data_IF_319470773673
#
_entry.id   IF_319470773673
#
_cell.length_a   1.000
_cell.length_b   1.000
_cell.length_c   1.000
_cell.angle_alpha   90.00
_cell.angle_beta   90.00
_cell.angle_gamma   90.00
#
_symmetry.space_group_name_H-M   'P 1'
#
loop_
_entity.id
_entity.type
_entity.pdbx_description
1 polymer ?
#
# COMPACT_ATOMS: atom_id res chain seq x y z
N UNK A 1 35.99 4.07 2.62
CA UNK A 1 36.01 2.89 2.27
C UNK A 1 36.12 2.82 0.46
N UNK A 2 35.77 3.97 0.23
CA UNK A 2 35.63 4.72 -1.30
C UNK A 2 37.28 5.10 -2.06
N UNK A 3 38.13 5.77 -0.89
CA UNK A 3 39.34 6.29 -1.77
C UNK A 3 40.94 5.65 -1.61
N UNK A 4 40.64 4.18 -1.07
CA UNK A 4 42.12 3.30 -1.05
C UNK A 4 41.87 2.83 -2.81
N UNK A 5 40.58 2.37 -3.16
CA UNK A 5 40.82 1.63 -4.53
C UNK A 5 41.45 2.35 -6.10
N UNK A 6 41.36 3.37 -5.80
CA UNK A 6 41.94 4.32 -6.83
C UNK A 6 43.24 5.01 -7.13
N UNK A 7 44.14 4.41 -6.33
CA UNK A 7 45.34 4.33 -6.10
C UNK A 7 46.24 3.42 -7.42
N UNK A 8 45.36 2.44 -7.53
CA UNK A 8 46.32 0.93 -8.47
C UNK A 8 45.76 0.90 -9.43
N UNK A 9 45.57 2.25 -9.98
CA UNK A 9 44.48 1.55 -12.22
C UNK A 9 45.58 2.69 -12.89
N UNK A 10 46.61 3.84 -12.00
CA UNK A 10 47.49 4.99 -12.70
C UNK A 10 48.92 4.72 -13.13
N UNK A 11 48.76 3.63 -13.47
CA UNK A 11 50.20 3.41 -13.46
C UNK A 11 50.85 2.03 -15.36
N UNK A 12 49.92 2.26 -16.04
CA UNK A 12 50.16 1.44 -17.47
C UNK A 12 49.91 2.32 -18.70
N UNK A 13 51.03 3.08 -18.98
CA UNK A 13 50.37 3.61 -20.29
C UNK A 13 52.16 4.71 -20.85
N UNK A 14 52.74 4.17 -21.85
CA UNK A 14 53.60 4.56 -22.91
C UNK A 14 54.88 4.63 -22.56
N UNK A 15 55.70 4.39 -23.47
CA UNK A 15 56.31 3.88 -24.42
C UNK A 15 57.51 3.48 -25.08
N UNK A 16 56.99 2.98 -26.59
CA UNK A 16 58.08 2.16 -27.08
C UNK A 16 59.38 2.96 -27.25
N UNK A 17 60.65 2.00 -27.32
CA UNK A 17 61.71 2.38 -28.00
C UNK A 17 62.96 0.99 -27.46
N UNK A 18 62.87 -0.10 -29.10
CA UNK A 18 64.44 -0.69 -28.79
C UNK A 18 65.41 -0.15 -29.44
N UNK A 19 66.92 -0.55 -29.41
CA UNK A 19 67.17 -2.21 -28.80
C UNK A 19 68.80 -1.25 -28.51
N UNK A 20 69.34 -2.63 -27.29
CA UNK A 20 70.76 -2.94 -27.52
C UNK A 20 71.26 -3.72 -26.34
N UNK A 21 71.84 -4.48 -26.43
CA UNK A 21 73.06 -5.46 -25.73
C UNK A 21 72.77 -6.21 -24.26
N UNK A 22 73.15 -7.07 -24.12
CA UNK A 22 73.53 -8.10 -23.01
C UNK A 22 74.89 -8.15 -22.26
N UNK A 23 74.24 -8.38 -21.00
CA UNK A 23 75.38 -8.86 -20.19
C UNK A 23 74.60 -9.09 -19.13
N UNK A 24 74.85 -10.46 -18.48
CA UNK A 24 74.96 -11.39 -17.28
C UNK A 24 74.42 -10.92 -16.10
N UNK A 25 73.45 -11.44 -15.20
CA UNK A 25 73.69 -11.55 -13.67
C UNK A 25 72.60 -12.03 -12.59
N UNK A 26 72.89 -12.65 -12.56
CA UNK A 26 72.22 -13.42 -10.20
C UNK A 26 70.77 -13.57 -10.25
N UNK A 27 70.25 -14.84 -10.16
CA UNK A 27 69.27 -14.73 -9.22
C UNK A 27 68.80 -14.57 -8.00
N UNK A 28 67.92 -13.85 -7.93
CA UNK A 28 67.73 -13.40 -6.09
C UNK A 28 66.46 -12.40 -6.09
N UNK A 29 65.72 -12.73 -5.58
CA UNK A 29 64.68 -11.61 -4.82
C UNK A 29 62.98 -11.53 -5.54
N UNK A 30 62.33 -12.56 -5.85
CA UNK A 30 60.96 -12.57 -6.32
C UNK A 30 60.16 -13.24 -5.48
N UNK A 31 60.53 -13.34 -4.28
CA UNK A 31 59.54 -14.58 -3.35
C UNK A 31 58.57 -13.93 -2.34
N UNK A 32 59.07 -12.50 -1.96
CA UNK A 32 58.52 -11.87 -0.65
C UNK A 32 57.49 -10.87 -1.26
N UNK A 33 57.17 -10.30 -2.41
CA UNK A 33 56.34 -9.97 -2.77
C UNK A 33 54.73 -10.26 -3.20
N UNK A 34 54.72 -11.41 -3.62
CA UNK A 34 53.51 -12.63 -3.84
C UNK A 34 53.23 -13.36 -2.86
N UNK A 35 53.95 -13.63 -1.40
CA UNK A 35 53.45 -13.81 -0.24
C UNK A 35 52.51 -12.93 0.26
N UNK A 36 52.62 -11.80 0.81
CA UNK A 36 51.97 -10.44 0.93
C UNK A 36 50.93 -10.08 0.36
N UNK A 37 50.63 -10.27 -1.25
CA UNK A 37 49.60 -10.25 -1.53
C UNK A 37 48.11 -11.17 -1.28
N UNK A 38 48.98 -12.58 -1.68
CA UNK A 38 47.95 -13.61 -1.28
C UNK A 38 47.57 -14.07 0.30
N UNK A 39 48.37 -13.24 1.24
CA UNK A 39 47.67 -13.31 2.48
C UNK A 39 47.02 -12.00 2.78
N UNK A 40 46.56 -10.91 1.71
CA UNK A 40 45.49 -9.94 1.73
C UNK A 40 44.40 -10.50 1.40
N UNK A 41 44.82 -10.93 0.24
CA UNK A 41 43.34 -11.71 -0.73
C UNK A 41 42.96 -12.91 0.14
N UNK A 42 43.67 -13.42 0.83
CA UNK A 42 42.69 -14.41 1.52
C UNK A 42 42.07 -13.89 2.70
N UNK A 43 42.84 -13.17 3.58
CA UNK A 43 42.20 -12.50 4.82
C UNK A 43 40.97 -11.59 4.29
N UNK A 44 40.98 -10.74 3.35
CA UNK A 44 39.91 -10.06 2.60
C UNK A 44 38.64 -11.13 2.77
N UNK A 45 39.15 -12.41 1.65
CA UNK A 45 37.66 -13.49 1.38
C UNK A 45 37.20 -13.95 2.27
N UNK A 46 38.32 -14.05 4.01
CA UNK A 46 37.76 -14.39 5.01
C UNK A 46 36.92 -13.69 5.81
N UNK A 47 37.08 -12.23 5.94
CA UNK A 47 36.32 -11.30 5.96
C UNK A 47 35.19 -11.21 5.21
N UNK A 48 35.05 -11.32 4.10
CA UNK A 48 33.58 -11.37 3.39
C UNK A 48 32.73 -12.83 3.28
N UNK A 49 33.27 -13.61 3.50
CA UNK A 49 32.78 -14.94 4.03
C UNK A 49 32.00 -14.65 5.43
N UNK A 50 32.68 -14.16 6.62
CA UNK A 50 32.30 -14.14 7.81
C UNK A 50 31.36 -12.99 7.91
N UNK A 51 31.56 -11.99 7.42
CA UNK A 51 30.30 -10.69 6.35
C UNK A 51 29.22 -11.76 6.20
N UNK A 52 29.42 -12.59 5.16
CA UNK A 52 28.49 -13.30 4.72
C UNK A 52 27.58 -13.95 5.84
N UNK A 53 28.61 -14.72 6.49
CA UNK A 53 27.42 -15.99 7.56
C UNK A 53 26.99 -14.96 8.34
N UNK A 54 27.44 -13.08 8.90
CA UNK A 54 26.54 -12.88 9.97
C UNK A 54 25.40 -12.55 9.41
N UNK A 55 25.61 -12.21 7.91
CA UNK A 55 23.82 -11.54 7.05
C UNK A 55 23.37 -12.60 7.02
N UNK A 56 24.00 -14.02 6.74
CA UNK A 56 22.98 -14.53 6.75
C UNK A 56 22.60 -15.58 8.16
N UNK A 57 22.69 -15.14 8.87
CA UNK A 57 22.55 -15.66 10.24
C UNK A 57 21.23 -14.44 10.81
N UNK A 58 20.76 -13.61 10.43
CA UNK A 58 19.93 -12.78 10.74
C UNK A 58 18.77 -13.21 9.89
N UNK A 59 18.47 -14.34 8.75
CA UNK A 59 17.57 -14.58 8.27
C UNK A 59 17.37 -16.01 8.63
N UNK A 60 16.50 -16.13 10.18
CA UNK A 60 16.44 -17.80 10.45
C UNK A 60 14.90 -17.30 10.46
N UNK A 61 14.13 -17.76 8.62
CA UNK A 61 12.75 -17.43 8.68
C UNK A 61 12.17 -18.10 9.68
N UNK A 62 11.37 -17.19 10.42
CA UNK A 62 10.33 -17.86 11.39
C UNK A 62 9.55 -18.62 10.81
N UNK A 63 9.05 -19.52 11.11
CA UNK A 63 8.45 -20.92 10.38
C UNK A 63 6.84 -20.01 11.24
N UNK A 64 5.67 -19.64 10.68
CA UNK A 64 4.82 -19.21 10.50
C UNK A 64 3.42 -19.79 9.94
N UNK A 65 1.58 -19.93 10.69
CA UNK A 65 1.17 -20.39 9.84
C UNK A 65 0.12 -19.82 9.69
N UNK A 66 -0.55 -19.17 8.35
CA UNK A 66 -1.38 -17.92 8.72
C UNK A 66 -2.44 -18.49 8.90
N UNK A 67 -3.52 -17.62 10.06
CA UNK A 67 -4.87 -17.83 10.44
C UNK A 67 -5.99 -17.18 9.87
N UNK A 68 -5.59 -15.85 9.49
CA UNK A 68 -6.42 -14.80 9.06
C UNK A 68 -5.81 -14.24 8.16
N UNK A 69 -6.75 -13.42 7.31
CA UNK A 69 -6.14 -12.19 6.27
C UNK A 69 -7.87 -11.32 5.93
N UNK A 70 -7.46 -9.93 5.81
CA UNK A 70 -8.11 -9.03 5.59
C UNK A 70 -7.65 -8.47 4.85
N UNK A 71 -8.10 -8.15 3.45
CA UNK A 71 -8.05 -7.18 2.66
C UNK A 71 -8.90 -6.10 2.91
N UNK A 72 -8.37 -5.04 2.24
CA UNK A 72 -8.92 -3.57 1.77
C UNK A 72 -8.31 -3.26 0.37
N UNK A 73 -9.29 -2.91 -0.21
CA UNK A 73 -8.93 -3.15 -2.03
C UNK A 73 -9.65 -1.97 -2.17
N UNK A 74 -9.21 -0.78 -3.36
CA UNK A 74 -9.65 0.20 -3.72
C UNK A 74 -10.47 -0.47 -5.44
N UNK A 75 -11.40 0.41 -5.77
CA UNK A 75 -11.75 0.12 -7.37
C UNK A 75 -10.81 0.04 -8.21
N UNK A 76 -10.97 -0.34 -8.89
CA UNK A 76 -10.54 -0.47 -10.38
C UNK A 76 -10.74 0.79 -11.44
N UNK A 77 -10.13 0.72 -12.16
CA UNK A 77 -10.34 2.10 -13.16
C UNK A 77 -11.56 2.56 -13.24
N UNK A 78 -12.01 3.95 -13.68
CA UNK A 78 -13.43 4.49 -13.60
C UNK A 78 -13.53 5.32 -14.33
N UNK A 79 -14.38 6.11 -14.59
CA UNK A 79 -14.97 7.26 -15.01
C UNK A 79 -14.96 8.44 -14.30
N UNK A 80 -14.70 9.47 -14.38
CA UNK A 80 -14.76 10.67 -13.28
C UNK A 80 -16.30 10.90 -12.52
N UNK A 81 -16.51 11.27 -11.08
CA UNK A 81 -17.54 11.04 -10.43
C UNK A 81 -17.85 12.58 -10.66
N UNK A 82 -19.01 12.82 -10.29
CA UNK A 82 -19.79 14.15 -10.10
C UNK A 82 -19.32 15.24 -9.59
N UNK A 83 -18.06 15.01 -8.70
CA UNK A 83 -17.64 15.75 -7.61
C UNK A 83 -16.18 16.51 -8.81
N UNK A 84 -15.81 15.53 -9.16
CA UNK A 84 -14.33 15.59 -10.02
C UNK A 84 -14.70 16.59 -11.51
N UNK A 85 -16.06 16.27 -11.98
CA UNK A 85 -16.65 16.88 -12.92
C UNK A 85 -17.24 18.17 -12.68
N UNK A 86 -17.44 18.55 -11.83
CA UNK A 86 -17.98 19.99 -11.15
C UNK A 86 -16.42 21.00 -11.21
N UNK A 87 -15.45 20.30 -10.98
CA UNK A 87 -14.00 21.03 -11.06
C UNK A 87 -14.09 22.05 -12.17
N UNK A 88 -14.42 21.42 -13.09
CA UNK A 88 -14.42 21.90 -14.37
C UNK A 88 -15.32 23.08 -14.76
N UNK A 89 -16.54 23.49 -13.68
CA UNK A 89 -17.53 24.46 -13.69
C UNK A 89 -18.72 24.08 -15.21
N UNK A 90 -18.07 23.17 -16.23
CA UNK A 90 -19.39 23.17 -17.28
C UNK A 90 -18.65 21.46 -17.08
N UNK A 91 -19.79 20.55 -17.06
CA UNK A 91 -18.78 19.05 -17.27
C UNK A 91 -19.11 19.08 -18.39
N UNK A 92 -18.18 17.86 -19.20
CA UNK A 92 -18.76 16.94 -20.32
C UNK A 92 -19.88 16.54 -20.58
N UNK A 93 -20.63 16.62 -21.38
CA UNK A 93 -22.00 16.15 -22.14
C UNK A 93 -21.90 14.27 -22.13
N UNK A 94 -23.16 13.95 -21.12
CA UNK A 94 -22.96 13.03 -20.40
C UNK A 94 -22.47 11.49 -21.85
N UNK A 95 -22.51 11.18 -23.19
CA UNK A 95 -22.08 10.36 -23.85
C UNK A 95 -20.53 10.39 -23.57
N UNK A 96 -20.14 11.25 -22.99
CA UNK A 96 -18.62 11.18 -23.08
C UNK A 96 -18.10 10.27 -22.49
N UNK A 97 -18.85 9.79 -21.81
CA UNK A 97 -18.28 8.66 -20.52
C UNK A 97 -19.57 7.26 -20.47
N UNK A 98 -20.09 7.29 -21.68
CA UNK A 98 -21.00 6.62 -22.23
C UNK A 98 -20.00 5.20 -22.82
N UNK A 99 -20.50 3.54 -22.37
CA UNK A 99 -21.63 3.45 -21.68
C UNK A 99 -21.89 3.41 -19.99
N UNK A 100 -21.19 4.29 -19.72
CA UNK A 100 -20.57 3.88 -18.26
C UNK A 100 -21.36 4.79 -17.12
N UNK A 101 -21.35 6.25 -17.96
CA UNK A 101 -21.77 7.53 -16.91
C UNK A 101 -20.75 7.72 -16.00
N UNK A 102 -21.25 8.52 -14.89
CA UNK A 102 -20.11 9.09 -14.32
C UNK A 102 -20.13 8.38 -12.92
N UNK A 103 -18.54 8.61 -12.53
CA UNK A 103 -18.47 7.82 -11.44
C UNK A 103 -18.04 6.13 -11.36
N UNK A 104 -18.31 5.32 -12.55
CA UNK A 104 -18.66 3.94 -12.63
C UNK A 104 -17.49 3.24 -13.26
N UNK A 105 -17.47 2.07 -12.85
CA UNK A 105 -15.80 1.07 -13.32
C UNK A 105 -16.30 1.18 -14.87
N UNK A 106 -14.70 1.46 -15.26
CA UNK A 106 -14.72 0.90 -17.10
C UNK A 106 -14.73 -0.63 -17.21
N UNK A 107 -14.75 -1.42 -18.40
CA UNK A 107 -14.32 -3.00 -18.18
C UNK A 107 -12.86 -2.90 -18.54
N UNK A 108 -12.09 -2.36 -18.54
CA UNK A 108 -10.75 -2.64 -17.85
C UNK A 108 -10.39 -2.41 -16.17
N UNK A 109 -11.08 -1.34 -15.66
CA UNK A 109 -11.37 -1.45 -14.08
C UNK A 109 -11.92 -2.82 -13.43
N UNK A 110 -13.20 -3.05 -14.11
CA UNK A 110 -13.84 -4.78 -13.95
C UNK A 110 -12.79 -5.91 -14.12
N UNK A 111 -11.86 -6.12 -15.30
CA UNK A 111 -11.39 -6.87 -15.68
C UNK A 111 -10.30 -7.08 -14.54
N UNK A 112 -9.56 -5.98 -14.06
CA UNK A 112 -8.41 -6.02 -13.20
C UNK A 112 -8.74 -6.41 -11.44
N UNK A 113 -10.28 -5.58 -11.13
CA UNK A 113 -10.62 -6.50 -10.00
C UNK A 113 -11.15 -7.57 -10.09
N UNK A 114 -11.13 -7.92 -10.97
CA UNK A 114 -11.47 -9.57 -10.89
C UNK A 114 -10.33 -10.10 -11.30
N UNK A 115 -9.43 -9.71 -12.01
CA UNK A 115 -7.90 -10.63 -11.78
C UNK A 115 -7.46 -10.56 -10.52
N UNK A 116 -7.69 -9.40 -10.00
CA UNK A 116 -6.87 -9.16 -8.24
C UNK A 116 -7.94 -10.38 -7.15
N UNK A 117 -8.99 -10.68 -7.72
CA UNK A 117 -9.55 -11.55 -6.84
C UNK A 117 -8.69 -12.78 -7.09
N UNK A 118 -8.94 -13.10 -8.71
CA UNK A 118 -7.95 -14.52 -8.90
C UNK A 118 -7.08 -14.94 -8.65
N UNK A 119 -6.25 -13.55 -8.60
CA UNK A 119 -4.38 -13.57 -7.77
C UNK A 119 -3.93 -14.00 -6.34
N UNK A 120 -5.72 -12.97 -5.69
CA UNK A 120 -5.98 -13.67 -3.95
C UNK A 120 -6.39 -14.85 -4.63
N UNK A 121 -6.89 -15.44 -4.47
CA UNK A 121 -7.34 -17.12 -4.48
C UNK A 121 -6.14 -18.16 -5.33
N UNK A 122 -5.12 -17.52 -5.49
CA UNK A 122 -3.98 -18.27 -5.91
C UNK A 122 -2.88 -18.31 -4.92
N UNK A 123 -2.89 -16.93 -4.27
CA UNK A 123 -2.21 -16.60 -2.97
C UNK A 123 -2.34 -17.21 -1.99
N UNK A 124 -4.02 -17.96 -1.27
CA UNK A 124 -4.52 -18.02 -0.61
C UNK A 124 -5.59 -19.13 -0.57
N UNK A 125 -5.11 -20.70 -1.90
CA UNK A 125 -5.93 -21.43 -2.38
C UNK A 125 -5.75 -22.38 -1.58
N UNK A 126 -4.58 -22.85 -0.68
CA UNK A 126 -4.46 -23.74 0.49
C UNK A 126 -5.12 -23.62 1.66
N UNK A 127 -5.00 -22.15 2.23
CA UNK A 127 -5.53 -21.74 3.23
C UNK A 127 -7.27 -21.43 3.35
N UNK A 128 -7.53 -21.42 2.09
CA UNK A 128 -9.30 -21.18 1.91
C UNK A 128 -10.18 -22.27 2.02
N UNK A 129 -8.91 -23.55 1.66
CA UNK A 129 -10.08 -24.78 0.85
C UNK A 129 -10.61 -24.14 -0.46
N UNK A 130 -11.20 -25.55 -1.35
CA UNK A 130 -11.65 -25.37 -2.89
C UNK A 130 -13.20 -24.46 -2.35
N UNK A 131 -13.96 -25.05 -1.40
CA UNK A 131 -15.39 -24.48 -1.74
C UNK A 131 -15.24 -22.84 -0.74
N UNK A 132 -16.19 -22.50 -1.15
CA UNK A 132 -16.57 -20.87 -0.72
C UNK A 132 -17.66 -21.49 0.55
N UNK A 133 -17.35 -21.24 1.31
CA UNK A 133 -18.02 -21.34 3.22
C UNK A 133 -18.47 -19.75 3.72
N UNK A 134 -19.73 -19.92 3.89
CA UNK A 134 -20.28 -18.15 4.36
C UNK A 134 -19.74 -18.10 6.04
N UNK A 135 -19.55 -19.04 6.36
CA UNK A 135 -19.02 -18.54 7.62
C UNK A 135 -17.61 -18.07 8.07
N UNK A 136 -17.02 -18.86 6.91
CA UNK A 136 -15.22 -18.59 6.95
C UNK A 136 -15.35 -17.30 6.15
N UNK A 137 -15.69 -16.50 5.82
CA UNK A 137 -15.68 -15.41 4.40
C UNK A 137 -16.79 -14.32 4.77
N UNK A 138 -15.66 -13.13 4.81
CA UNK A 138 -16.99 -11.97 4.71
C UNK A 138 -16.48 -10.78 3.50
N UNK A 139 -17.48 -10.39 3.17
CA UNK A 139 -17.57 -9.14 1.92
C UNK A 139 -18.09 -7.90 2.70
N UNK A 140 -17.46 -7.50 2.51
CA UNK A 140 -17.62 -5.48 2.99
C UNK A 140 -17.80 -4.48 2.44
N UNK A 141 -18.43 -4.21 1.71
CA UNK A 141 -18.54 -2.76 0.78
C UNK A 141 -18.87 -1.68 1.17
N UNK A 142 -18.17 0.06 0.77
CA UNK A 142 -18.44 0.69 1.30
C UNK A 142 -19.89 0.92 0.19
N UNK A 143 -20.67 2.16 0.99
CA UNK A 143 -21.88 2.23 0.41
C UNK A 143 -21.93 3.15 -1.25
N UNK A 144 -21.40 2.57 -2.00
CA UNK A 144 -21.09 3.21 -3.22
C UNK A 144 -21.24 1.94 -4.71
N UNK A 145 -22.10 1.89 -5.56
CA UNK A 145 -22.49 1.32 -6.83
C UNK A 145 -20.81 0.86 -7.01
N UNK A 146 -19.81 1.77 -7.21
CA UNK A 146 -18.56 1.69 -7.56
C UNK A 146 -17.75 0.48 -6.07
N UNK A 147 -18.09 0.77 -5.43
CA UNK A 147 -17.47 -0.38 -4.22
C UNK A 147 -18.15 -1.58 -4.28
N UNK A 148 -19.77 -1.40 -4.37
CA UNK A 148 -20.39 -2.33 -4.53
C UNK A 148 -20.13 -3.75 -5.47
N UNK A 149 -19.82 -2.90 -6.87
CA UNK A 149 -19.13 -3.64 -7.81
C UNK A 149 -18.30 -4.45 -8.01
N UNK A 150 -16.85 -3.64 -7.46
CA UNK A 150 -15.58 -4.12 -6.95
C UNK A 150 -15.69 -5.47 -5.86
N UNK A 151 -16.72 -5.36 -5.32
CA UNK A 151 -17.27 -6.40 -4.11
C UNK A 151 -17.59 -7.67 -4.94
N UNK A 152 -18.43 -7.72 -5.88
CA UNK A 152 -19.06 -8.63 -6.79
C UNK A 152 -17.87 -9.40 -7.36
N UNK A 153 -16.91 -8.56 -8.17
CA UNK A 153 -15.90 -8.48 -8.93
C UNK A 153 -14.68 -9.40 -8.60
N UNK A 154 -13.92 -8.92 -7.37
CA UNK A 154 -13.11 -9.76 -6.72
C UNK A 154 -13.38 -10.91 -5.75
N UNK A 155 -14.66 -11.44 -5.88
CA UNK A 155 -15.22 -12.48 -5.09
C UNK A 155 -15.61 -13.38 -6.65
N UNK A 156 -15.99 -12.91 -6.99
CA UNK A 156 -15.90 -13.44 -8.83
C UNK A 156 -14.54 -14.53 -8.96
N UNK A 157 -13.70 -13.78 -8.55
CA UNK A 157 -12.46 -14.48 -9.27
C UNK A 157 -11.86 -14.52 -7.53
N UNK A 158 -12.03 -14.37 -6.69
CA UNK A 158 -11.89 -15.25 -5.32
C UNK A 158 -12.61 -16.37 -5.56
N UNK A 159 -13.53 -17.03 -4.95
CA UNK A 159 -14.50 -18.23 -4.87
C UNK A 159 -14.94 -18.52 -6.30
N UNK A 160 -14.27 -18.79 -7.39
CA UNK A 160 -15.01 -19.46 -8.76
C UNK A 160 -15.40 -21.02 -7.80
N UNK A 161 -16.79 -21.55 -8.72
CA UNK A 161 -16.95 -22.09 -8.09
C UNK A 161 -16.22 -23.85 -8.81
N UNK A 162 -16.09 -24.42 -7.69
CA UNK A 162 -15.71 -25.91 -8.19
C UNK A 162 -16.89 -27.13 -8.81
N UNK A 163 -16.69 -27.71 -9.26
CA UNK A 163 -17.77 -28.88 -10.13
C UNK A 163 -18.81 -29.36 -8.80
N UNK A 164 -18.68 -28.98 -8.02
CA UNK A 164 -19.77 -29.36 -7.21
C UNK A 164 -20.71 -28.12 -6.58
N UNK A 165 -20.18 -27.33 -6.72
CA UNK A 165 -20.99 -26.27 -6.22
C UNK A 165 -21.40 -25.03 -8.13
N UNK A 166 -20.86 -25.62 -8.62
CA UNK A 166 -21.40 -25.61 -10.26
C UNK A 166 -23.24 -25.73 -10.32
N UNK A 167 -23.51 -24.23 -10.46
CA UNK A 167 -25.42 -24.29 -10.45
C UNK A 167 -25.77 -24.23 -11.67
N UNK A 168 -24.80 -23.98 -12.74
CA UNK A 168 -25.12 -23.64 -14.22
C UNK A 168 -23.43 -23.86 -15.23
N UNK A 169 -24.08 -25.03 -15.69
CA UNK A 169 -22.77 -25.48 -16.45
C UNK A 169 -22.29 -24.81 -17.75
N UNK A 170 -22.65 -23.11 -17.83
CA UNK A 170 -21.84 -22.69 -19.04
C UNK A 170 -21.54 -21.22 -17.95
N UNK A 171 -21.72 -21.04 -17.07
CA UNK A 171 -21.22 -20.08 -16.74
C UNK A 171 -20.31 -20.40 -14.77
N UNK A 172 -19.05 -19.69 -14.67
CA UNK A 172 -18.12 -20.17 -13.88
C UNK A 172 -18.10 -18.84 -12.89
N UNK A 173 -19.59 -19.01 -12.18
CA UNK A 173 -19.66 -18.33 -11.55
C UNK A 173 -20.37 -18.62 -10.09
N UNK A 174 -20.21 -17.95 -9.00
CA UNK A 174 -21.27 -18.10 -7.96
C UNK A 174 -21.64 -17.02 -7.20
N UNK A 175 -22.88 -17.08 -6.45
CA UNK A 175 -23.22 -15.41 -6.16
C UNK A 175 -22.60 -15.67 -4.49
N UNK A 176 -21.46 -15.11 -4.14
CA UNK A 176 -21.26 -14.29 -2.64
C UNK A 176 -22.11 -13.50 -2.39
N UNK A 177 -22.43 -13.43 -1.26
CA UNK A 177 -23.03 -12.23 -0.29
C UNK A 177 -21.90 -11.18 -0.25
N UNK A 178 -22.45 -10.31 -0.11
CA UNK A 178 -21.68 -8.62 0.64
C UNK A 178 -22.80 -7.50 1.49
N UNK A 179 -21.97 -7.28 2.01
CA UNK A 179 -22.63 -6.20 3.85
C UNK A 179 -22.23 -5.05 3.14
N UNK A 180 -23.06 -3.97 2.91
CA UNK A 180 -22.22 -2.59 3.57
C UNK A 180 -23.31 -1.65 3.95
N UNK A 181 -22.61 -1.19 5.22
CA UNK A 181 -23.28 0.23 6.35
C UNK A 181 -24.06 1.27 5.11
N UNK A 182 -24.52 1.91 5.50
CA UNK A 182 -25.61 3.08 5.08
C UNK A 182 -24.16 4.35 5.08
N UNK A 183 -24.17 4.65 3.35
CA UNK A 183 -22.88 5.60 3.68
C UNK A 183 -22.56 6.82 5.14
N UNK A 184 -23.95 7.36 5.30
CA UNK A 184 -23.82 8.09 6.66
C UNK A 184 -23.84 7.52 7.68
N UNK A 185 -23.46 6.06 7.93
CA UNK A 185 -23.39 5.33 8.96
C UNK A 185 -22.24 4.59 9.17
N UNK A 186 -21.03 4.88 7.54
CA UNK A 186 -19.30 4.43 7.28
C UNK A 186 -18.82 4.94 7.98
N UNK A 187 -18.17 4.57 9.20
CA UNK A 187 -17.51 4.89 9.87
C UNK A 187 -15.98 4.61 9.76
N UNK A 188 -15.73 3.27 8.77
CA UNK A 188 -14.35 2.69 8.65
C UNK A 188 -13.76 3.32 7.17
N UNK A 189 -14.45 3.60 6.54
CA UNK A 189 -14.51 4.38 5.15
C UNK A 189 -14.79 5.64 4.31
N UNK A 190 -15.39 6.13 5.33
CA UNK A 190 -15.16 7.36 5.28
C UNK A 190 -15.48 8.68 6.52
N UNK A 191 -14.25 8.84 6.65
CA UNK A 191 -13.18 9.79 7.52
C UNK A 191 -14.32 11.23 7.57
N UNK A 192 -15.22 11.79 6.48
CA UNK A 192 -15.57 12.92 6.39
C UNK A 192 -17.11 12.90 6.90
N UNK A 193 -17.44 11.89 7.47
CA UNK A 193 -18.60 11.58 8.24
C UNK A 193 -18.55 11.72 9.41
N UNK A 194 -16.84 12.17 9.96
CA UNK A 194 -16.23 12.44 11.69
C UNK A 194 -16.21 14.00 11.72
N UNK A 195 -16.97 14.73 12.18
CA UNK A 195 -17.23 16.02 12.20
C UNK A 195 -15.41 17.04 12.80
N UNK A 196 -14.76 15.66 14.19
CA UNK A 196 -13.60 16.33 14.38
C UNK A 196 -12.68 16.24 13.62
N UNK A 197 -12.88 15.08 12.33
CA UNK A 197 -12.01 15.01 10.92
C UNK A 197 -11.72 16.40 10.64
N UNK A 198 -12.95 17.13 9.82
CA UNK A 198 -13.33 17.64 9.13
C UNK A 198 -12.76 19.14 9.76
N UNK A 199 -12.76 19.62 11.03
CA UNK A 199 -12.88 20.33 12.16
C UNK A 199 -11.55 20.61 11.65
N UNK A 200 -10.60 19.47 12.21
CA UNK A 200 -9.04 19.32 12.64
C UNK A 200 -8.23 18.84 11.21
N UNK A 201 -8.80 18.48 9.87
CA UNK A 201 -8.19 19.26 8.91
C UNK A 201 -8.45 20.68 8.40
N UNK A 202 -9.74 21.26 8.86
CA UNK A 202 -9.37 22.88 8.50
C UNK A 202 -8.40 23.05 9.44
N UNK A 203 -8.27 23.33 10.56
CA UNK A 203 -7.41 23.36 11.09
C UNK A 203 -5.73 23.03 10.59
N UNK A 204 -5.12 22.52 10.17
CA UNK A 204 -3.67 22.28 9.19
C UNK A 204 -4.42 22.95 8.09
N UNK A 205 -5.30 23.12 7.77
CA UNK A 205 -5.34 24.23 6.24
C UNK A 205 -5.01 25.52 6.32
N UNK A 206 -5.40 25.70 7.09
CA UNK A 206 -5.49 27.21 7.73
C UNK A 206 -3.72 27.58 8.33
N UNK A 207 -3.34 26.79 8.79
CA UNK A 207 -2.01 26.68 9.37
C UNK A 207 -0.79 26.74 8.23
N UNK A 208 -1.56 25.81 7.13
CA UNK A 208 -1.06 26.17 5.69
C UNK A 208 -1.11 27.31 5.22
N UNK A 209 -2.01 27.61 5.18
CA UNK A 209 -2.39 29.07 4.45
C UNK A 209 -1.36 30.56 5.27
N UNK A 210 -1.45 30.44 6.68
CA UNK A 210 -0.80 31.68 7.48
C UNK A 210 0.80 31.34 7.46
N UNK A 211 1.26 30.38 7.24
CA UNK A 211 2.72 29.82 7.08
C UNK A 211 2.89 29.89 5.52
N UNK A 212 2.28 30.51 4.87
CA UNK A 212 2.75 30.77 3.51
C UNK A 212 2.48 29.74 2.64
N UNK A 213 2.32 28.60 2.78
CA UNK A 213 2.91 27.10 1.71
C UNK A 213 1.93 27.28 0.28
N UNK A 214 0.87 27.57 0.21
CA UNK A 214 -0.25 28.06 -0.61
C UNK A 214 0.46 29.47 -1.88
N UNK A 215 1.05 30.44 -1.12
CA UNK A 215 1.13 31.22 -2.13
C UNK A 215 1.83 31.03 -3.23
N UNK A 216 2.50 29.91 -3.83
CA UNK A 216 3.41 29.66 -4.89
C UNK A 216 2.03 29.46 -5.86
N UNK A 217 0.58 29.04 -5.79
CA UNK A 217 -0.11 28.55 -5.94
C UNK A 217 -0.94 29.15 -6.04
N UNK A 218 -0.97 30.26 -5.81
CA UNK A 218 -2.36 31.85 -5.96
C UNK A 218 -2.56 31.99 -7.34
N UNK A 219 -1.54 32.32 -8.08
CA UNK A 219 -1.95 32.47 -9.55
C UNK A 219 -2.24 31.59 -10.39
N UNK A 220 -2.47 30.01 -9.95
CA UNK A 220 -2.66 29.01 -10.61
C UNK A 220 -3.78 28.76 -10.12
N UNK A 221 -4.48 28.87 -9.05
CA UNK A 221 -5.79 29.20 -8.44
C UNK A 221 -7.00 30.37 -9.11
N UNK A 222 -6.22 31.30 -9.42
CA UNK A 222 -6.90 32.11 -9.25
C UNK A 222 -6.96 32.17 -11.20
N UNK A 223 -6.08 31.64 -12.12
CA UNK A 223 -5.96 30.97 -13.25
C UNK A 223 -7.32 30.16 -13.49
N UNK A 224 -7.00 28.80 -12.86
CA UNK A 224 -8.35 27.53 -12.97
C UNK A 224 -9.65 28.00 -12.58
N UNK A 225 -9.72 29.09 -11.51
CA UNK A 225 -11.06 29.85 -11.40
C UNK A 225 -11.90 30.87 -12.26
N UNK A 226 -10.51 31.03 -13.13
CA UNK A 226 -11.21 31.95 -14.00
C UNK A 226 -11.67 31.19 -15.46
N UNK A 227 -10.59 30.25 -15.61
CA UNK A 227 -10.99 29.45 -16.54
C UNK A 227 -11.98 28.70 -16.97
N UNK A 228 -12.67 27.75 -15.63
CA UNK A 228 -13.89 27.00 -15.06
C UNK A 228 -14.79 27.69 -14.48
N UNK A 229 -14.87 29.27 -14.26
CA UNK A 229 -15.96 29.61 -13.59
C UNK A 229 -16.33 29.00 -12.39
N UNK A 230 -15.38 28.54 -11.68
CA UNK A 230 -15.60 28.01 -10.07
C UNK A 230 -14.82 28.48 -9.37
N UNK A 231 -15.29 28.54 -7.58
CA UNK A 231 -14.69 28.48 -6.33
C UNK A 231 -13.14 27.94 -6.52
N UNK A 232 -12.05 28.27 -6.91
CA UNK A 232 -10.87 27.12 -6.61
C UNK A 232 -9.47 28.00 -5.74
N UNK A 233 -9.81 27.38 -4.86
CA UNK A 233 -8.86 28.18 -3.89
C UNK A 233 -8.40 27.00 -2.76
N UNK A 234 -8.32 25.95 -3.03
CA UNK A 234 -8.06 25.31 -2.19
C UNK A 234 -7.03 23.77 -2.66
N UNK A 235 -6.56 23.48 -1.80
CA UNK A 235 -5.77 21.72 -2.28
C UNK A 235 -6.68 20.81 -2.83
N UNK A 236 -7.87 21.07 -1.68
CA UNK A 236 -8.80 20.16 -1.84
C UNK A 236 -9.81 19.97 -3.69
N UNK A 237 -9.75 20.89 -3.74
CA UNK A 237 -10.37 21.26 -5.26
C UNK A 237 -9.25 20.84 -6.45
N UNK A 238 -7.67 21.03 -6.03
CA UNK A 238 -6.65 21.01 -6.78
C UNK A 238 -6.35 19.07 -6.82
N UNK A 239 -6.85 18.61 -5.65
CA UNK A 239 -7.06 17.14 -5.32
C UNK A 239 -7.86 16.43 -6.64
N UNK A 240 -9.17 16.71 -6.71
CA UNK A 240 -10.52 16.73 -7.49
C UNK A 240 -9.89 16.93 -9.11
N UNK A 241 -9.67 17.81 -8.94
CA UNK A 241 -9.12 18.43 -10.85
C UNK A 241 -8.27 17.51 -11.19
N UNK A 242 -7.10 17.38 -10.24
CA UNK A 242 -5.92 16.49 -10.98
C UNK A 242 -5.66 14.62 -10.97
N UNK A 243 -7.44 14.51 -9.89
CA UNK A 243 -7.45 13.61 -10.36
C UNK A 243 -8.43 12.96 -11.41
N UNK A 244 -9.39 13.97 -11.94
CA UNK A 244 -9.97 14.01 -12.96
C UNK A 244 -9.02 14.13 -14.06
N UNK A 245 -8.15 14.72 -14.55
CA UNK A 245 -7.25 14.94 -15.46
C UNK A 245 -6.58 13.31 -16.09
N UNK A 246 -6.00 12.52 -14.63
CA UNK A 246 -5.52 11.27 -14.67
C UNK A 246 -6.43 10.45 -15.28
N UNK A 247 -7.69 10.54 -14.44
CA UNK A 247 -8.45 9.78 -15.32
C UNK A 247 -8.68 9.59 -16.21
N UNK A 248 -9.01 10.89 -17.08
CA UNK A 248 -9.17 11.24 -18.31
C UNK A 248 -8.21 10.44 -19.14
N UNK A 249 -6.89 10.67 -18.77
CA UNK A 249 -5.53 9.93 -19.61
C UNK A 249 -5.56 8.79 -19.50
N UNK A 250 -6.56 7.93 -18.19
CA UNK A 250 -6.21 6.30 -17.62
C UNK A 250 -7.22 5.50 -19.23
N UNK A 251 -8.66 6.86 -19.14
CA UNK A 251 -9.69 6.10 -20.26
C UNK A 251 -9.45 6.95 -21.64
N UNK A 252 -8.47 7.30 -21.95
CA UNK A 252 -8.51 8.20 -23.33
C UNK A 252 -9.63 9.58 -23.57
N UNK A 253 -10.01 10.02 -22.61
CA UNK A 253 -10.90 10.82 -23.05
C UNK A 253 -10.42 12.35 -22.97
N UNK A 254 -10.41 13.06 -23.96
CA UNK A 254 -9.24 14.50 -24.10
C UNK A 254 -9.63 15.45 -23.06
N UNK A 255 -8.52 16.08 -22.61
CA UNK A 255 -8.66 16.76 -21.45
C UNK A 255 -9.34 18.12 -22.12
N UNK A 256 -9.28 19.29 -21.73
CA UNK A 256 -9.41 20.68 -22.13
C UNK A 256 -8.22 20.98 -22.11
N UNK A 257 -8.05 21.80 -23.61
CA UNK A 257 -6.19 22.34 -23.76
C UNK A 257 -5.95 22.81 -23.12
N UNK A 258 -5.92 23.44 -22.10
CA UNK A 258 -5.31 24.11 -21.22
C UNK A 258 -4.76 23.34 -19.60
N UNK A 259 -5.72 21.87 -19.82
CA UNK A 259 -5.43 20.88 -18.93
C UNK A 259 -3.52 20.76 -18.61
N UNK A 260 -3.32 20.40 -20.26
CA UNK A 260 -1.60 20.17 -20.14
C UNK A 260 -0.43 20.93 -19.80
N UNK A 261 -1.02 22.25 -19.43
CA UNK A 261 -0.17 23.68 -18.72
C UNK A 261 0.04 23.53 -17.38
N UNK A 262 -1.10 22.80 -16.77
CA UNK A 262 -1.14 22.76 -15.08
C UNK A 262 -1.24 21.57 -14.33
N UNK A 263 -1.25 20.45 -14.92
CA UNK A 263 -1.32 18.84 -14.42
C UNK A 263 -0.30 18.91 -13.42
N UNK A 264 0.98 19.31 -13.89
CA UNK A 264 2.60 18.92 -13.06
C UNK A 264 1.82 19.96 -11.58
N UNK A 265 1.46 20.88 -11.77
CA UNK A 265 1.72 21.56 -10.31
C UNK A 265 0.11 21.43 -9.71
N UNK A 266 -0.52 20.74 -10.60
CA UNK A 266 -2.42 20.12 -9.78
C UNK A 266 -1.50 18.78 -8.85
N UNK A 267 -0.82 18.07 -9.89
CA UNK A 267 -0.26 17.26 -9.15
C UNK A 267 0.89 17.26 -7.94
N UNK A 268 1.50 18.27 -7.62
CA UNK A 268 2.41 19.10 -6.42
C UNK A 268 1.10 19.42 -5.05
N UNK A 269 0.54 20.12 -5.95
CA UNK A 269 -0.54 20.51 -4.68
C UNK A 269 -1.70 19.37 -4.24
N UNK A 270 -2.03 18.74 -5.10
CA UNK A 270 -2.39 17.09 -4.75
C UNK A 270 -1.55 16.38 -3.96
N UNK A 271 -0.42 16.45 -3.68
CA UNK A 271 0.25 15.96 -2.97
C UNK A 271 0.72 16.31 -1.51
N UNK A 272 0.18 17.91 -1.15
CA UNK A 272 -0.08 18.36 -0.09
C UNK A 272 -1.25 18.45 0.37
N UNK A 273 -2.71 17.94 -0.54
CA UNK A 273 -3.90 17.98 0.02
C UNK A 273 -3.90 16.34 0.92
N UNK A 274 -3.09 15.24 0.23
CA UNK A 274 -3.24 14.10 0.51
C UNK A 274 -2.41 13.42 2.40
N UNK A 275 -1.47 14.70 2.04
CA UNK A 275 -0.35 14.89 3.33
C UNK A 275 -1.05 16.02 4.20
N UNK A 276 -1.77 16.53 3.95
CA UNK A 276 -3.12 17.31 4.80
C UNK A 276 -3.94 16.30 5.68
N UNK A 277 -4.89 15.08 4.89
CA UNK A 277 -5.28 14.18 4.64
C UNK A 277 -4.76 13.32 6.29
N UNK A 278 -3.42 12.97 6.27
CA UNK A 278 -3.20 12.04 7.41
C UNK A 278 -1.64 13.16 8.39
N UNK A 279 -1.81 14.27 8.34
CA UNK A 279 -0.80 15.15 8.59
C UNK A 279 -0.61 14.73 10.44
N UNK A 280 -1.40 14.51 10.86
CA UNK A 280 -1.08 14.09 12.38
C UNK A 280 -2.20 13.12 13.12
N UNK A 281 -1.43 12.55 14.37
CA UNK A 281 -2.02 10.95 14.76
C UNK A 281 -3.26 11.12 15.20
N UNK A 282 -3.95 12.52 14.87
CA UNK A 282 -5.17 12.63 15.04
C UNK A 282 -6.06 12.26 14.05
N UNK A 283 -5.44 13.17 13.02
CA UNK A 283 -6.22 12.44 11.52
C UNK A 283 -6.38 11.17 11.09
N UNK A 284 -5.06 10.36 11.81
CA UNK A 284 -4.69 8.95 11.47
C UNK A 284 -5.52 8.41 12.01
N UNK A 285 -5.98 8.52 13.67
CA UNK A 285 -6.82 8.25 13.93
C UNK A 285 -8.41 7.87 13.89
N UNK A 286 -8.64 8.91 13.44
CA UNK A 286 -9.71 9.49 12.71
C UNK A 286 -10.29 8.97 11.15
N UNK A 287 -9.55 8.63 10.69
CA UNK A 287 -9.51 8.13 9.02
C UNK A 287 -9.69 6.54 9.28
N UNK A 288 -8.09 6.05 9.60
CA UNK A 288 -7.89 4.95 9.43
C UNK A 288 -8.08 4.06 10.82
N UNK A 289 -7.97 4.98 11.73
CA UNK A 289 -7.53 4.06 13.01
C UNK A 289 -8.85 3.13 13.44
N UNK A 290 -9.90 3.51 13.00
CA UNK A 290 -11.24 2.90 13.42
C UNK A 290 -11.18 1.34 12.55
N UNK A 291 -10.96 1.54 11.47
CA UNK A 291 -10.84 -0.01 10.61
C UNK A 291 -9.70 -0.68 11.21
N UNK A 292 -8.27 0.09 11.67
CA UNK A 292 -7.22 -1.01 12.12
C UNK A 292 -7.97 -1.74 13.64
N UNK A 293 -8.25 -0.69 14.70
CA UNK A 293 -8.94 -1.35 15.63
C UNK A 293 -9.91 -2.58 15.56
N UNK A 294 -10.66 -2.67 14.73
CA UNK A 294 -11.79 -3.36 13.95
C UNK A 294 -10.51 -4.80 13.68
N UNK A 295 -9.60 -4.45 12.75
CA UNK A 295 -8.60 -5.62 12.27
C UNK A 295 -7.77 -6.06 13.27
N UNK A 296 -7.68 -5.35 14.38
CA UNK A 296 -6.79 -6.33 15.49
C UNK A 296 -7.94 -6.66 16.35
N UNK A 297 -9.02 -6.08 16.56
CA UNK A 297 -9.97 -6.97 17.43
C UNK A 297 -10.30 -8.45 16.91
N UNK A 298 -10.86 -8.61 15.60
CA UNK A 298 -11.26 -9.34 15.14
C UNK A 298 -9.79 -10.18 15.15
N UNK A 299 -8.39 -10.30 14.99
CA UNK A 299 -7.33 -10.74 14.60
C UNK A 299 -7.01 -11.32 16.16
N UNK A 300 -7.65 -10.23 17.19
CA UNK A 300 -7.37 -11.08 19.07
C UNK A 300 -9.14 -12.59 18.70
N UNK A 301 -9.72 -11.80 17.91
CA UNK A 301 -11.00 -12.94 18.47
C UNK A 301 -10.75 -14.39 17.90
N UNK A 302 -10.03 -14.89 16.94
CA UNK A 302 -9.60 -15.85 15.93
C UNK A 302 -8.67 -16.64 16.76
N UNK A 303 -7.90 -15.43 17.98
CA UNK A 303 -7.05 -16.63 18.73
C UNK A 303 -7.64 -17.48 19.84
N UNK A 304 -9.29 -16.83 19.90
CA UNK A 304 -9.74 -17.25 20.79
C UNK A 304 -10.93 -18.19 20.44
N UNK A 305 -11.75 -17.94 19.43
CA UNK A 305 -12.70 -18.55 18.73
C UNK A 305 -12.20 -19.34 16.81
N UNK A 306 -12.30 -20.07 16.80
CA UNK A 306 -11.92 -20.47 16.06
C UNK A 306 -13.22 -20.63 14.59
N UNK A 307 -14.37 -20.02 15.16
CA UNK A 307 -15.36 -19.98 13.94
C UNK A 307 -15.46 -18.94 13.64
N UNK A 308 -14.74 -17.61 14.29
CA UNK A 308 -14.74 -16.24 13.62
C UNK A 308 -13.92 -16.08 11.88
N UNK A 309 -14.43 -15.58 11.27
CA UNK A 309 -13.99 -15.38 9.68
C UNK A 309 -12.84 -15.56 9.70
N UNK A 310 -12.33 -16.34 8.59
CA UNK A 310 -10.90 -16.57 8.19
C UNK A 310 -10.07 -15.08 7.56
N UNK A 311 -11.03 -15.31 6.07
CA UNK A 311 -11.16 -14.21 4.95
C UNK A 311 -12.17 -12.48 5.12
N UNK A 312 -11.75 -12.41 4.98
CA UNK A 312 -12.30 -10.47 5.48
C UNK A 312 -11.92 -9.87 3.95
N UNK A 313 -13.06 -9.69 3.05
CA UNK A 313 -12.76 -8.47 2.18
C UNK A 313 -13.42 -7.37 2.64
N UNK A 314 -12.59 -6.35 2.22
CA UNK A 314 -13.41 -4.79 2.21
C UNK A 314 -12.77 -4.21 0.58
N UNK A 315 -14.26 -3.54 0.39
CA UNK A 315 -13.77 -2.31 -0.88
C UNK A 315 -14.20 -1.04 0.16
N UNK A 316 -13.35 -0.40 -1.01
CA UNK A 316 -13.43 1.21 -0.47
C UNK A 316 -12.82 2.30 -1.78
N UNK A 317 -11.74 3.07 -1.56
CA UNK A 317 -11.25 3.71 -2.16
C UNK A 317 -9.73 4.04 -1.81
N UNK A 318 -8.88 4.58 -2.83
CA UNK A 318 -7.14 4.40 -2.84
C UNK A 318 -7.47 5.67 -1.81
N UNK A 319 -7.89 6.24 -1.22
CA UNK A 319 -7.79 7.12 -0.09
C UNK A 319 -8.18 6.16 1.11
N UNK A 320 -9.05 5.05 1.04
CA UNK A 320 -9.01 4.22 2.58
C UNK A 320 -7.81 3.37 2.49
N UNK A 321 -7.70 2.77 1.32
CA UNK A 321 -6.28 1.83 1.78
C UNK A 321 -4.98 3.19 2.48
N UNK A 322 -4.54 4.59 1.53
CA UNK A 322 -3.82 5.34 2.18
C UNK A 322 -4.34 5.48 3.96
N UNK A 323 -5.46 5.20 3.69
CA UNK A 323 -6.08 5.64 5.44
C UNK A 323 -5.52 4.82 6.58
N UNK A 324 -5.85 4.01 6.17
CA UNK A 324 -5.05 2.24 7.04
C UNK A 324 -3.82 2.29 6.92
N UNK A 325 -3.00 2.15 6.04
CA UNK A 325 -1.70 2.35 5.90
C UNK A 325 -1.44 3.48 6.79
N UNK A 326 -1.74 5.04 6.59
CA UNK A 326 -1.12 5.88 8.03
C UNK A 326 -1.60 5.92 9.01
N UNK A 327 -2.81 4.64 9.37
CA UNK A 327 -2.59 4.62 10.61
C UNK A 327 -1.90 3.20 11.23
N UNK A 328 -1.32 2.73 10.40
CA UNK A 328 -0.31 1.78 10.75
C UNK A 328 1.27 2.31 10.92
N UNK A 329 1.06 3.91 10.41
CA UNK A 329 2.56 4.27 10.99
C UNK A 329 3.74 3.99 9.97
N UNK A 330 2.99 3.36 8.81
CA UNK A 330 3.59 2.99 7.51
C UNK A 330 3.02 3.65 6.48
N UNK A 331 3.60 4.78 6.15
CA UNK A 331 3.15 5.55 5.12
C UNK A 331 3.42 5.57 3.60
N UNK A 332 2.15 5.44 2.90
CA UNK A 332 2.48 4.90 1.80
C UNK A 332 3.48 5.29 0.45
N UNK A 333 4.00 4.45 -0.34
CA UNK A 333 5.08 4.89 -0.78
C UNK A 333 5.14 5.94 -1.89
N UNK A 334 4.16 6.07 -2.44
CA UNK A 334 3.14 7.14 -3.20
C UNK A 334 1.57 7.22 -3.01
N UNK A 335 1.29 8.28 -3.71
CA UNK A 335 -0.33 8.53 -3.85
C UNK A 335 -0.91 7.06 -4.13
N UNK A 336 -1.69 6.61 -3.54
CA UNK A 336 -2.47 5.31 -4.11
C UNK A 336 -3.04 5.30 -5.56
N UNK A 337 -3.04 4.94 -6.74
CA UNK A 337 -3.33 4.33 -7.56
C UNK A 337 -4.65 3.81 -7.64
N UNK A 338 -5.58 3.76 -8.96
CA UNK A 338 -6.92 2.36 -8.47
C UNK A 338 -6.15 1.21 -8.65
N UNK A 339 -7.34 0.10 -7.77
CA UNK A 339 -6.32 -1.02 -7.81
C UNK A 339 -5.30 -1.93 -6.95
N UNK A 340 -5.18 -0.56 -5.68
CA UNK A 340 -4.18 -0.54 -4.92
C UNK A 340 -5.56 -1.73 -3.74
N UNK A 341 -3.95 -2.62 -3.28
CA UNK A 341 -4.81 -3.24 -1.95
C UNK A 341 -4.00 -3.22 -0.85
N UNK A 342 -4.00 -3.28 0.35
CA UNK A 342 -3.53 -3.66 1.33
C UNK A 342 -3.51 -5.09 2.49
N UNK A 343 -3.13 -5.55 2.49
CA UNK A 343 -3.21 -7.38 2.72
C UNK A 343 -2.77 -7.08 4.49
N UNK A 344 -3.54 -7.40 5.49
CA UNK A 344 -3.65 -7.72 6.76
C UNK A 344 -2.83 -9.34 6.69
N UNK A 345 -2.21 -10.17 6.65
CA UNK A 345 -2.44 -11.43 7.23
C UNK A 345 -1.68 -11.59 8.94
N UNK A 346 -2.85 -12.45 9.34
CA UNK A 346 -2.40 -12.53 10.59
C UNK A 346 -1.65 -14.05 10.90
N UNK A 347 -0.59 -14.43 11.41
CA UNK A 347 0.10 -15.29 11.21
C UNK A 347 0.66 -15.80 12.86
N UNK A 348 0.15 -17.21 12.91
CA UNK A 348 0.83 -18.20 14.30
C UNK A 348 2.54 -18.48 14.14
N UNK A 349 3.37 -18.29 15.04
CA UNK A 349 4.46 -19.03 15.20
C UNK A 349 4.21 -20.29 15.44
N UNK A 350 5.13 -21.11 14.88
CA UNK A 350 5.23 -22.50 14.49
C UNK A 350 6.32 -22.69 16.14
N UNK A 351 6.36 -23.73 16.28
CA UNK A 351 7.87 -24.39 17.28
C UNK A 351 8.70 -24.61 16.42
N UNK A 352 9.89 -23.81 16.63
CA UNK A 352 11.45 -24.41 16.30
C UNK A 352 11.61 -26.04 16.60
N UNK A 353 11.26 -27.14 15.33
CA UNK A 353 12.25 -27.99 16.00
C UNK A 353 13.33 -28.69 16.37
N UNK A 354 14.52 -27.46 16.46
CA UNK A 354 15.28 -27.70 16.77
C UNK A 354 16.09 -26.67 18.42
N UNK A 355 14.42 -26.50 18.67
CA UNK A 355 14.98 -25.15 20.02
C UNK A 355 13.87 -26.21 21.49
N UNK A 356 14.55 -27.77 21.48
CA UNK A 356 13.97 -28.37 22.72
C UNK A 356 14.44 -27.37 24.20
N UNK A 357 15.37 -26.47 24.44
CA UNK A 357 15.48 -25.89 25.35
C UNK A 357 14.41 -24.79 25.26
N UNK A 358 14.10 -24.18 24.78
CA UNK A 358 13.17 -22.61 24.86
C UNK A 358 11.20 -23.39 24.38
N UNK A 359 11.16 -23.56 25.82
CA UNK A 359 9.82 -23.64 26.41
C UNK A 359 9.66 -22.27 27.09
N UNK A 360 9.66 -21.40 26.18
CA UNK A 360 9.27 -20.06 26.66
C UNK A 360 7.58 -20.05 26.24
N UNK A 361 6.91 -20.19 26.90
CA UNK A 361 5.62 -19.91 26.80
C UNK A 361 5.23 -18.59 26.53
N UNK A 362 5.26 -18.01 25.13
CA UNK A 362 4.88 -16.99 24.27
C UNK A 362 3.69 -16.47 24.72
N UNK A 363 2.75 -15.48 25.41
CA UNK A 363 2.32 -14.87 25.17
C UNK A 363 1.08 -14.98 24.22
N UNK A 364 0.22 -15.06 23.97
CA UNK A 364 -1.02 -14.77 22.69
C UNK A 364 -0.52 -13.83 21.79
N UNK A 365 -0.41 -12.61 22.94
CA UNK A 365 0.41 -11.46 21.64
C UNK A 365 1.50 -11.47 21.31
N UNK A 366 2.64 -12.35 21.69
CA UNK A 366 3.99 -12.51 20.73
C UNK A 366 3.93 -13.83 20.08
N UNK A 367 3.00 -14.42 19.99
CA UNK A 367 2.76 -16.01 19.61
C UNK A 367 2.25 -15.77 18.13
N UNK A 368 0.92 -14.67 18.40
CA UNK A 368 0.53 -14.64 17.11
C UNK A 368 1.52 -12.86 16.26
N UNK A 369 1.34 -12.53 15.02
CA UNK A 369 1.23 -11.35 14.63
C UNK A 369 1.24 -10.88 13.38
N UNK A 370 0.94 -9.65 12.69
CA UNK A 370 1.02 -9.24 11.44
C UNK A 370 2.04 -9.25 10.48
N UNK A 371 2.03 -10.04 9.03
CA UNK A 371 2.79 -9.47 7.89
C UNK A 371 1.44 -8.84 7.13
N UNK A 372 2.00 -7.40 6.99
CA UNK A 372 1.51 -6.69 6.15
C UNK A 372 1.94 -6.19 4.97
N UNK A 373 1.20 -6.51 3.73
CA UNK A 373 1.77 -6.07 2.32
C UNK A 373 0.48 -4.84 1.57
N UNK A 374 1.34 -4.25 0.95
CA UNK A 374 0.61 -3.62 -0.32
C UNK A 374 0.93 -4.02 -1.37
N UNK A 375 -0.24 -4.09 -2.23
CA UNK A 375 -0.12 -4.14 -3.55
C UNK A 375 -0.63 -3.06 -4.52
N UNK A 376 0.32 -2.45 -5.59
CA UNK A 376 -0.10 -1.96 -6.25
C UNK A 376 -0.55 -2.65 -8.06
N UNK A 377 -1.19 -2.14 -8.91
CA UNK A 377 -1.17 -2.62 -9.67
C UNK A 377 0.25 -2.91 -11.10
N UNK A 378 0.84 -2.00 -10.96
CA UNK A 378 2.56 -2.06 -11.21
C UNK A 378 3.15 -3.47 -10.68
N UNK A 379 3.03 -4.24 -9.77
CA UNK A 379 3.77 -5.36 -9.22
C UNK A 379 2.89 -7.22 -9.27
N UNK A 380 3.13 -7.81 -10.10
CA UNK A 380 2.59 -9.23 -9.91
C UNK A 380 2.68 -9.83 -8.43
N UNK A 381 3.30 -9.38 -7.69
CA UNK A 381 2.95 -10.00 -6.11
C UNK A 381 3.12 -9.02 -5.19
N UNK A 382 2.83 -8.64 -4.42
CA UNK A 382 2.15 -7.65 -2.88
C UNK A 382 3.68 -7.47 -2.38
N UNK A 383 4.10 -6.51 -1.83
CA UNK A 383 5.58 -6.16 -1.52
C UNK A 383 5.29 -6.58 0.08
N UNK A 384 5.77 -6.98 0.69
CA UNK A 384 6.03 -6.63 2.11
C UNK A 384 5.95 -5.28 3.03
N UNK A 385 5.29 -4.58 3.78
CA UNK A 385 5.58 -3.28 4.27
C UNK A 385 6.30 -3.74 6.18
N UNK A 386 7.01 -3.05 5.93
CA UNK A 386 7.82 -3.14 7.64
C UNK A 386 7.24 -2.01 8.05
N UNK A 387 6.47 -1.93 9.39
CA UNK A 387 6.01 -1.58 10.22
C UNK A 387 7.09 -0.90 11.12
N UNK A 388 7.16 0.48 11.22
CA UNK A 388 8.44 1.18 11.91
C UNK A 388 8.85 0.75 13.56
N UNK A 389 9.44 -0.20 13.37
CA UNK A 389 9.87 -0.49 15.12
C UNK A 389 9.65 -2.42 15.00
N UNK A 390 9.13 -2.65 13.91
CA UNK A 390 8.51 -4.59 13.40
C UNK A 390 9.29 -4.55 12.33
N UNK A 391 9.85 -5.89 12.51
CA UNK A 391 10.24 -6.99 11.52
C UNK A 391 9.08 -6.98 10.64
N UNK A 392 9.31 -7.53 9.30
CA UNK A 392 8.33 -8.42 8.94
C UNK A 392 7.65 -9.07 9.42
N UNK A 393 7.34 -9.58 10.39
CA UNK A 393 6.25 -10.06 11.31
C UNK A 393 6.73 -9.34 12.85
N UNK A 394 5.37 -8.82 12.84
CA UNK A 394 4.66 -8.07 14.02
C UNK A 394 3.84 -8.94 14.96
N UNK A 395 4.52 -8.73 15.89
CA UNK A 395 3.85 -9.53 17.39
C UNK A 395 2.87 -8.31 17.85
N UNK A 396 1.50 -9.10 17.82
CA UNK A 396 0.04 -8.33 18.28
C UNK A 396 0.16 -7.18 19.25
N UNK A 397 0.92 -7.46 20.40
CA UNK A 397 1.60 -6.46 21.26
C UNK A 397 2.43 -5.69 20.48
N UNK A 398 3.43 -5.85 20.13
CA UNK A 398 3.93 -4.94 19.44
C UNK A 398 3.32 -3.90 18.65
N UNK A 399 2.75 -4.60 17.91
CA UNK A 399 1.54 -3.79 16.63
C UNK A 399 0.90 -3.25 17.57
N UNK A 400 -0.34 -3.26 18.31
CA UNK A 400 -0.91 -2.42 19.20
C UNK A 400 0.11 -1.81 20.41
N UNK A 401 0.98 -1.57 20.35
CA UNK A 401 1.54 -0.61 21.75
C UNK A 401 2.46 0.68 20.23
N UNK A 402 2.79 0.31 18.99
CA UNK A 402 2.95 0.83 17.93
C UNK A 402 1.81 2.14 17.19
N UNK A 403 0.87 1.30 17.40
CA UNK A 403 -0.22 2.01 16.47
C UNK A 403 -1.18 2.71 17.80
N UNK A 404 -0.78 2.65 19.22
CA UNK A 404 -1.67 3.41 20.52
C UNK A 404 -1.97 4.35 19.93
N UNK A 405 -1.25 5.40 19.20
CA UNK A 405 -2.35 6.50 19.00
C UNK A 405 -2.72 6.81 18.13
N UNK A 406 -2.65 6.15 17.02
CA UNK A 406 -3.62 6.05 15.87
C UNK A 406 -4.66 5.04 15.73
N UNK A 407 -4.94 4.31 16.78
CA UNK A 407 -5.91 3.44 16.98
C UNK A 407 -6.82 4.20 17.45
N UNK A 408 -8.31 3.93 17.23
CA UNK A 408 -9.51 4.44 17.90
C UNK A 408 -10.77 3.19 18.81
N UNK A 409 -10.58 3.28 19.72
CA UNK A 409 -11.30 2.30 20.67
C UNK A 409 -13.06 2.32 20.42
N UNK A 410 -13.23 3.88 20.76
CA UNK A 410 -14.55 4.57 20.88
C UNK A 410 -14.61 6.05 20.08
N UNK A 411 -15.02 5.48 18.47
CA UNK A 411 -15.32 6.06 17.34
C UNK A 411 -16.01 7.49 17.69
N UNK A 412 -17.40 6.89 18.17
CA UNK A 412 -18.18 7.72 18.00
C UNK A 412 -17.81 9.36 19.00
N UNK A 413 -16.93 8.34 20.00
CA UNK A 413 -16.84 9.66 21.22
C UNK A 413 -15.47 10.12 20.49
N UNK A 414 -14.24 9.53 20.11
CA UNK A 414 -13.09 9.92 19.21
C UNK A 414 -13.89 11.47 18.68
N UNK A 415 -15.13 11.16 17.14
CA UNK A 415 -15.73 11.88 16.53
C UNK A 415 -16.69 12.54 17.26
N UNK A 416 -16.99 12.92 18.41
CA UNK A 416 -17.96 14.33 18.39
C UNK A 416 -19.12 13.85 18.35
N UNK A 417 -19.71 12.32 17.77
CA UNK A 417 -20.74 11.82 17.39
C UNK A 417 -22.13 11.54 18.52
N UNK A 418 -21.35 11.89 19.62
CA UNK A 418 -22.44 11.69 20.76
C UNK A 418 -22.39 12.87 21.60
N UNK A 419 -23.71 13.86 21.54
CA UNK A 419 -23.91 15.09 22.39
C UNK A 419 -23.55 14.92 23.85
#
# INVERSE_FOLDING_TARGET
MVRLISICIQKEGGREEEPTSAVDAAPGMRTEHTCCCLGVLVGVSLIAALVAVILMKDKTVELTALRQVHVLMSHGERTPSERELAMLGAPPPDHVFAPYGAGALTNEGKMLTFEMGALLRKRYNEFMGPYYEPDTSIVIASDTDLSKMTALLISAGLWPPPKDQMWNDTLEWQPVPYTYPPRSKDYLLYEENCPRYNQEKQRILKAFVDEGLLIPYRDLFNKIAQMTNTNFSTPQEAFYLSNLFLIQDDIKVTSPKWAKHVKRKLMDISRLEYSMMFHNNLLRKLSGGALLQQIINEAISITIDTTTPRVIVRTGTPVSVAALLSACVAPPPRLPDPGVAILFELHEKLPSADNKKEKRVLSDGQRYGFKIYYWDDDSAEPRLMEVPGCNAFCPLETFQELTKYTVSHDYKKDCELIP
#
